data_IF_335349766689
#
_entry.id   IF_335349766689
#
_cell.length_a   1.000
_cell.length_b   1.000
_cell.length_c   1.000
_cell.angle_alpha   90.00
_cell.angle_beta   90.00
_cell.angle_gamma   90.00
#
_symmetry.space_group_name_H-M   'P 1'
#
loop_
_entity.id
_entity.type
_entity.pdbx_description
1 polymer ?
#
# COMPACT_ATOMS: atom_id res chain seq x y z
N UNK A 1 22.03 0.48 -32.26
CA UNK A 1 22.07 2.04 -31.57
C UNK A 1 22.22 1.14 -30.21
N UNK A 2 23.38 2.37 -29.51
CA UNK A 2 23.73 1.59 -27.78
C UNK A 2 22.61 2.17 -26.73
N UNK A 3 22.49 1.32 -26.14
CA UNK A 3 22.16 1.74 -25.08
C UNK A 3 22.22 3.33 -24.04
N UNK A 4 23.83 3.17 -24.22
CA UNK A 4 24.46 4.17 -24.06
C UNK A 4 24.08 5.65 -24.27
N UNK A 5 23.30 5.88 -25.51
CA UNK A 5 23.17 6.92 -25.61
C UNK A 5 21.85 7.25 -24.62
N UNK A 6 21.14 6.54 -24.98
CA UNK A 6 19.84 6.78 -23.91
C UNK A 6 20.08 6.68 -22.41
N UNK A 7 21.25 5.97 -21.92
CA UNK A 7 21.08 6.41 -20.65
C UNK A 7 21.83 7.37 -20.43
N UNK A 8 23.31 8.03 -21.09
CA UNK A 8 23.70 9.41 -21.20
C UNK A 8 22.06 10.48 -21.19
N UNK A 9 21.35 10.50 -22.31
CA UNK A 9 20.20 11.39 -22.00
C UNK A 9 19.22 11.59 -20.92
N UNK A 10 19.46 9.60 -20.02
CA UNK A 10 18.36 10.05 -19.12
C UNK A 10 19.51 10.48 -18.29
N UNK A 11 20.72 10.41 -17.93
CA UNK A 11 21.21 11.22 -16.91
C UNK A 11 21.77 12.91 -16.64
N UNK A 12 21.42 13.58 -18.49
CA UNK A 12 21.23 14.66 -18.39
C UNK A 12 19.67 15.54 -17.97
N UNK A 13 19.29 14.47 -18.16
CA UNK A 13 17.84 14.96 -17.57
C UNK A 13 17.89 14.56 -15.85
N UNK A 14 18.59 14.20 -15.32
CA UNK A 14 18.54 13.27 -13.85
C UNK A 14 18.14 14.77 -12.49
N UNK A 15 18.17 16.20 -12.61
CA UNK A 15 17.34 16.66 -11.83
C UNK A 15 15.90 17.46 -12.65
N UNK A 16 15.19 17.22 -13.78
CA UNK A 16 14.25 17.54 -14.32
C UNK A 16 12.99 16.17 -13.77
N UNK A 17 13.88 14.99 -13.81
CA UNK A 17 13.73 13.68 -13.49
C UNK A 17 13.33 13.70 -11.97
N UNK A 18 14.15 14.17 -10.94
CA UNK A 18 14.17 13.81 -10.27
C UNK A 18 12.85 15.04 -9.11
N UNK A 19 13.08 16.44 -10.03
CA UNK A 19 12.11 17.18 -9.82
C UNK A 19 10.42 17.32 -10.12
N UNK A 20 10.14 16.33 -11.01
CA UNK A 20 9.18 16.26 -11.57
C UNK A 20 8.55 14.61 -10.50
N UNK A 21 9.10 14.19 -10.00
CA UNK A 21 9.15 12.69 -8.58
C UNK A 21 8.67 13.49 -7.68
N UNK A 22 9.70 14.28 -7.09
CA UNK A 22 9.40 14.91 -6.14
C UNK A 22 7.91 15.90 -6.31
N UNK A 23 7.64 16.51 -7.16
CA UNK A 23 6.67 17.42 -7.72
C UNK A 23 5.26 16.13 -7.30
N UNK A 24 5.27 15.36 -7.56
CA UNK A 24 4.31 13.94 -7.61
C UNK A 24 3.83 13.58 -6.51
N UNK A 25 4.88 13.23 -5.84
CA UNK A 25 5.10 12.56 -4.39
C UNK A 25 4.52 13.86 -2.96
N UNK A 26 4.80 14.86 -3.50
CA UNK A 26 4.00 16.16 -2.59
C UNK A 26 2.63 15.91 -2.33
N UNK A 27 2.30 15.37 -3.38
CA UNK A 27 0.70 15.32 -3.24
C UNK A 27 0.07 14.05 -2.87
N UNK A 28 -0.08 13.98 -1.58
CA UNK A 28 -1.08 12.91 -0.61
C UNK A 28 -2.39 12.33 -1.43
N UNK A 29 -1.72 11.09 -2.25
CA UNK A 29 -3.09 10.86 -3.43
C UNK A 29 -3.36 9.18 -2.94
N UNK A 30 -3.52 9.06 -1.17
CA UNK A 30 -4.35 8.20 -0.49
C UNK A 30 -5.72 8.46 -0.77
N UNK A 31 -6.47 7.38 -1.39
CA UNK A 31 -7.61 7.31 -1.49
C UNK A 31 -8.63 8.03 -0.50
N UNK A 32 -9.47 8.83 -0.98
CA UNK A 32 -10.41 9.37 -0.02
C UNK A 32 -11.78 9.21 -0.52
N UNK A 33 -12.87 10.15 0.25
CA UNK A 33 -14.10 10.23 0.22
C UNK A 33 -14.84 10.33 -1.00
N UNK A 34 -15.16 9.74 -2.32
CA UNK A 34 -15.94 9.96 -3.72
C UNK A 34 -16.28 11.30 -3.77
N UNK A 35 -16.11 12.17 -4.73
CA UNK A 35 -16.92 13.38 -4.96
C UNK A 35 -17.33 13.21 -6.66
N UNK A 36 -18.18 14.32 -7.13
CA UNK A 36 -18.77 13.75 -8.43
C UNK A 36 -17.62 13.89 -9.57
N UNK A 37 -16.58 14.74 -9.33
CA UNK A 37 -15.18 14.75 -10.42
C UNK A 37 -13.92 13.98 -10.12
N UNK A 38 -13.59 13.29 -8.40
CA UNK A 38 -12.94 12.62 -8.01
C UNK A 38 -13.40 11.08 -7.34
N UNK A 39 -13.37 10.37 -8.07
CA UNK A 39 -13.94 9.12 -7.55
C UNK A 39 -13.04 8.69 -6.69
N UNK A 40 -12.58 8.49 -6.51
CA UNK A 40 -11.22 8.42 -5.50
C UNK A 40 -10.62 9.21 -4.38
N UNK A 41 -11.27 10.49 -4.63
CA UNK A 41 -10.63 11.65 -3.75
C UNK A 41 -10.24 12.16 -4.74
N UNK A 42 -9.95 13.85 -3.91
CA UNK A 42 -9.49 14.88 -4.63
C UNK A 42 -7.79 14.48 -4.56
N UNK A 43 -7.19 14.03 -3.42
CA UNK A 43 -5.75 13.33 -3.97
C UNK A 43 -5.24 12.65 -4.96
N UNK A 44 -5.78 11.42 -4.96
CA UNK A 44 -5.58 10.89 -6.21
C UNK A 44 -6.00 11.76 -7.78
N UNK A 45 -7.07 12.20 -7.61
CA UNK A 45 -7.27 12.96 -8.91
C UNK A 45 -5.98 14.21 -9.05
N UNK A 46 -5.92 14.55 -8.00
CA UNK A 46 -4.31 15.98 -8.31
C UNK A 46 -3.33 15.45 -8.79
N UNK A 47 -2.58 14.31 -7.86
CA UNK A 47 -1.88 13.16 -8.77
C UNK A 47 -1.43 13.24 -9.80
N UNK A 48 -3.35 12.30 -10.32
CA UNK A 48 -3.29 12.10 -11.68
C UNK A 48 -3.34 13.27 -12.96
N UNK A 49 -3.72 14.16 -12.29
CA UNK A 49 -3.82 15.98 -13.22
C UNK A 49 -2.28 15.87 -13.06
N UNK A 50 -1.57 16.25 -12.23
CA UNK A 50 -0.03 16.82 -12.18
C UNK A 50 0.82 15.63 -13.48
N UNK A 51 0.82 14.52 -13.24
CA UNK A 51 1.27 13.86 -14.19
C UNK A 51 0.83 14.04 -15.90
N UNK A 52 -0.64 13.90 -16.08
CA UNK A 52 -0.81 14.46 -17.20
C UNK A 52 -0.70 16.16 -17.50
N UNK A 53 -0.25 16.53 -16.61
CA UNK A 53 0.08 18.50 -17.19
C UNK A 53 1.17 18.01 -17.00
N UNK A 54 2.06 17.21 -16.42
CA UNK A 54 3.83 16.93 -17.17
C UNK A 54 3.94 16.42 -18.50
N UNK A 55 3.00 15.39 -18.69
CA UNK A 55 2.71 14.77 -20.17
C UNK A 55 3.10 16.07 -21.19
N UNK A 56 1.73 16.65 -21.02
CA UNK A 56 1.23 18.36 -21.87
C UNK A 56 2.49 19.25 -21.66
N UNK A 57 3.17 19.16 -20.80
CA UNK A 57 4.44 20.24 -21.00
C UNK A 57 5.67 19.79 -21.09
N UNK A 58 5.66 18.46 -21.49
CA UNK A 58 6.82 17.55 -22.62
C UNK A 58 6.58 17.38 -23.91
N UNK A 59 4.78 17.93 -24.23
CA UNK A 59 4.62 17.96 -25.67
C UNK A 59 4.31 16.45 -26.46
N UNK A 60 4.04 15.66 -25.36
CA UNK A 60 2.92 14.50 -25.57
C UNK A 60 1.75 14.36 -25.63
N UNK A 61 1.15 13.48 -26.55
CA UNK A 61 -0.52 13.47 -26.74
C UNK A 61 -0.87 13.00 -25.05
N UNK A 62 -1.80 13.23 -24.05
CA UNK A 62 -2.46 12.94 -23.42
C UNK A 62 -3.82 12.54 -23.30
N UNK A 63 -4.21 11.76 -22.41
CA UNK A 63 -5.63 10.91 -22.35
C UNK A 63 -5.64 10.49 -21.02
N UNK A 64 -7.49 11.09 -20.64
CA UNK A 64 -7.71 9.88 -19.27
C UNK A 64 -9.21 9.87 -19.47
N UNK A 65 -9.49 8.74 -18.37
CA UNK A 65 -10.86 8.19 -18.60
C UNK A 65 -11.52 8.80 -16.95
N UNK A 66 -12.36 9.68 -16.93
CA UNK A 66 -13.12 9.95 -16.00
C UNK A 66 -12.63 10.49 -14.65
N UNK A 67 -11.16 10.88 -14.70
CA UNK A 67 -10.46 11.27 -13.44
C UNK A 67 -10.17 9.94 -13.26
N UNK A 68 -10.18 8.81 -13.23
CA UNK A 68 -9.94 7.16 -12.50
C UNK A 68 -8.23 7.09 -13.31
N UNK A 69 -8.20 7.24 -14.42
CA UNK A 69 -7.15 6.71 -15.24
C UNK A 69 -6.50 7.44 -16.23
N UNK A 70 -5.14 7.36 -16.55
CA UNK A 70 -4.55 8.93 -17.27
C UNK A 70 -3.63 8.26 -18.21
N UNK A 71 -3.10 8.85 -19.07
CA UNK A 71 -1.95 8.25 -20.14
C UNK A 71 -1.39 9.30 -20.59
N UNK A 72 0.49 9.18 -21.10
CA UNK A 72 0.66 9.86 -22.31
C UNK A 72 1.43 9.16 -22.93
N UNK A 73 1.36 9.41 -24.20
CA UNK A 73 1.32 8.72 -25.61
C UNK A 73 2.38 9.13 -26.66
N UNK A 74 3.18 8.33 -27.03
CA UNK A 74 4.58 8.92 -28.27
C UNK A 74 4.16 8.03 -29.69
N UNK A 75 4.62 8.59 -30.64
CA UNK A 75 4.62 7.44 -31.76
C UNK A 75 3.15 7.28 -32.22
N UNK A 76 3.63 7.01 -33.20
CA UNK A 76 2.30 6.18 -34.50
C UNK A 76 2.30 5.08 -34.74
N UNK A 77 1.34 4.41 -35.50
CA UNK A 77 0.99 3.38 -35.67
C UNK A 77 -0.56 2.70 -34.77
N UNK A 78 -0.48 1.21 -35.53
CA UNK A 78 -1.73 0.39 -34.81
C UNK A 78 -1.49 -0.23 -33.57
N UNK A 79 -0.02 -0.71 -33.64
CA UNK A 79 0.19 -1.80 -32.11
C UNK A 79 0.83 -0.40 -31.15
N UNK A 80 0.47 -1.05 -29.95
CA UNK A 80 1.21 0.08 -28.78
C UNK A 80 1.70 -0.87 -27.88
N UNK A 81 3.07 -0.20 -27.16
CA UNK A 81 3.67 -0.98 -26.05
C UNK A 81 3.17 -0.12 -24.84
N UNK A 82 2.66 -0.86 -23.93
CA UNK A 82 2.21 -0.48 -22.53
C UNK A 82 3.03 -0.46 -21.73
N UNK A 83 3.23 0.54 -20.90
CA UNK A 83 3.75 0.87 -19.62
C UNK A 83 2.77 1.00 -18.49
N UNK A 84 2.45 0.39 -17.67
CA UNK A 84 1.22 0.70 -16.91
C UNK A 84 1.97 0.54 -15.47
N UNK A 85 1.04 1.19 -14.49
CA UNK A 85 1.12 1.87 -13.16
C UNK A 85 0.57 2.79 -12.67
N UNK A 86 1.14 3.52 -11.52
CA UNK A 86 -0.49 4.08 -10.53
C UNK A 86 0.16 5.32 -9.93
N UNK A 87 -0.88 6.32 -9.44
CA UNK A 87 -0.37 7.79 -9.16
C UNK A 87 -1.16 7.77 -7.47
N UNK A 88 -1.72 6.70 -7.23
CA UNK A 88 -2.09 7.06 -5.55
C UNK A 88 -0.98 6.16 -4.71
N UNK A 89 -1.27 6.17 -3.38
CA UNK A 89 -0.55 5.65 -2.52
C UNK A 89 -1.22 5.05 -1.26
N UNK A 90 -1.05 4.21 -0.47
CA UNK A 90 -1.62 3.76 0.32
C UNK A 90 -1.04 5.21 1.70
N UNK A 91 -1.81 4.62 2.78
CA UNK A 91 -1.91 5.78 4.14
C UNK A 91 -0.15 5.71 4.70
N UNK A 92 0.52 6.90 4.43
CA UNK A 92 1.49 6.72 5.40
C UNK A 92 1.63 6.65 6.72
N UNK A 93 0.92 6.22 7.54
CA UNK A 93 0.79 6.51 8.95
C UNK A 93 1.66 7.39 10.02
N UNK A 94 1.44 7.98 11.52
CA UNK A 94 1.82 8.72 11.78
C UNK A 94 3.04 8.64 12.06
N UNK A 95 3.81 7.41 12.04
CA UNK A 95 5.05 7.33 12.82
C UNK A 95 5.77 6.40 11.87
N UNK A 96 7.11 6.46 11.77
CA UNK A 96 8.13 5.44 11.38
C UNK A 96 8.88 6.18 10.13
N UNK A 97 8.52 7.09 10.08
CA UNK A 97 9.39 8.23 9.01
C UNK A 97 10.55 9.47 9.45
N UNK A 98 11.64 8.96 8.98
CA UNK A 98 12.95 9.64 9.09
C UNK A 98 12.84 10.86 8.81
N UNK A 99 12.45 11.23 7.61
CA UNK A 99 11.48 12.43 7.23
C UNK A 99 10.19 12.51 6.57
N UNK A 100 9.16 14.02 6.68
CA UNK A 100 7.91 13.97 6.30
C UNK A 100 7.82 13.10 4.93
N UNK A 101 6.99 11.80 5.35
CA UNK A 101 6.24 10.78 4.21
C UNK A 101 6.01 11.65 3.08
N UNK A 102 5.35 12.99 2.92
CA UNK A 102 5.07 13.48 1.81
C UNK A 102 6.00 14.67 0.99
N UNK A 103 7.21 14.52 1.89
CA UNK A 103 8.35 16.25 1.72
C UNK A 103 9.00 16.03 0.62
N UNK A 104 8.63 14.30 -0.05
CA UNK A 104 10.21 14.19 -1.07
C UNK A 104 11.60 14.92 -0.78
N UNK A 105 12.16 14.22 0.49
CA UNK A 105 13.39 15.15 0.31
C UNK A 105 14.37 14.44 -0.30
N UNK A 106 15.32 14.81 -0.42
CA UNK A 106 16.30 13.95 -0.80
C UNK A 106 18.07 14.17 0.27
N UNK A 107 18.53 13.54 1.15
CA UNK A 107 19.38 13.58 2.36
C UNK A 107 20.10 12.26 1.74
N UNK A 108 21.38 13.21 1.61
CA UNK A 108 22.76 11.28 1.30
C UNK A 108 22.18 11.10 -0.29
N UNK A 109 22.06 12.02 -0.83
CA UNK A 109 21.65 11.48 -2.82
C UNK A 109 20.43 9.99 -2.50
N UNK A 110 19.95 10.37 -1.50
CA UNK A 110 18.28 9.20 -1.12
C UNK A 110 17.18 9.67 -1.46
N UNK A 111 16.38 9.89 -2.33
CA UNK A 111 15.13 10.77 -2.30
C UNK A 111 13.97 9.81 -1.34
N UNK A 112 13.64 10.68 -0.71
CA UNK A 112 12.66 9.88 0.77
C UNK A 112 11.39 10.25 0.52
N UNK A 113 10.43 9.34 0.94
CA UNK A 113 9.03 9.42 1.12
C UNK A 113 7.78 8.35 0.53
N UNK A 114 6.52 8.86 0.37
CA UNK A 114 5.28 7.79 0.13
C UNK A 114 5.31 7.99 -1.36
N UNK A 115 5.70 7.05 -2.13
CA UNK A 115 5.27 6.56 -3.44
C UNK A 115 6.65 6.74 -4.29
N UNK A 116 7.69 6.80 -3.52
CA UNK A 116 8.94 7.08 -4.40
C UNK A 116 9.02 5.96 -5.09
N UNK A 117 9.16 4.89 -4.29
CA UNK A 117 9.10 3.56 -5.44
C UNK A 117 8.14 2.76 -5.65
N UNK A 118 6.99 2.98 -5.17
CA UNK A 118 5.30 2.18 -5.04
C UNK A 118 4.58 3.37 -5.42
N UNK A 119 4.41 3.82 -6.68
CA UNK A 119 4.69 3.59 -8.42
C UNK A 119 4.83 5.20 -8.80
N UNK A 120 4.68 6.27 -8.24
CA UNK A 120 5.30 7.30 -8.57
C UNK A 120 6.58 7.82 -9.29
N UNK A 121 7.42 7.45 -8.78
CA UNK A 121 8.70 7.34 -9.12
C UNK A 121 9.09 7.02 -10.66
N UNK A 122 8.90 5.37 -10.66
CA UNK A 122 8.49 4.89 -12.00
C UNK A 122 7.79 5.10 -12.98
N UNK A 123 6.49 5.63 -12.75
CA UNK A 123 5.64 6.25 -13.66
C UNK A 123 6.34 7.53 -14.26
N UNK A 124 6.40 8.82 -13.20
CA UNK A 124 7.60 9.91 -13.81
C UNK A 124 8.20 9.54 -14.42
N UNK A 125 9.18 8.91 -14.26
CA UNK A 125 10.88 7.96 -14.61
C UNK A 125 10.35 7.72 -16.35
N UNK A 126 9.24 6.72 -16.06
CA UNK A 126 8.80 6.52 -17.01
C UNK A 126 8.30 7.59 -18.59
N UNK A 127 7.62 8.29 -17.90
CA UNK A 127 7.53 9.39 -18.93
C UNK A 127 8.21 10.25 -19.31
N UNK A 128 9.43 10.25 -18.73
CA UNK A 128 10.87 10.60 -18.74
C UNK A 128 11.77 9.98 -19.87
N UNK A 129 11.68 8.69 -19.48
CA UNK A 129 12.02 7.54 -20.72
C UNK A 129 11.39 8.10 -22.18
N UNK A 130 10.42 8.00 -22.39
CA UNK A 130 9.58 8.33 -23.58
C UNK A 130 9.92 9.84 -24.51
N UNK A 131 10.58 11.17 -23.63
CA UNK A 131 10.91 11.95 -23.76
C UNK A 131 12.72 12.08 -24.18
N UNK A 132 13.31 10.85 -23.77
CA UNK A 132 14.38 10.71 -24.46
C UNK A 132 14.61 10.12 -25.41
N UNK A 133 13.27 8.85 -25.35
CA UNK A 133 13.17 8.52 -26.92
C UNK A 133 13.20 9.60 -28.09
N UNK A 134 12.28 10.33 -27.65
CA UNK A 134 11.99 11.49 -28.95
C UNK A 134 13.07 12.06 -29.01
N UNK A 135 13.35 13.06 -27.85
CA UNK A 135 15.06 13.98 -27.96
C UNK A 135 16.26 13.28 -29.43
N UNK A 136 16.32 11.96 -28.85
CA UNK A 136 17.36 11.07 -29.32
C UNK A 136 16.76 10.70 -30.71
N UNK A 137 15.21 10.97 -31.34
CA UNK A 137 14.85 10.54 -32.55
C UNK A 137 15.28 9.23 -33.02
N UNK A 138 14.83 8.18 -31.62
CA UNK A 138 15.08 6.89 -31.70
C UNK A 138 13.82 6.49 -32.63
N UNK A 139 14.50 5.30 -33.65
CA UNK A 139 13.26 4.95 -34.42
C UNK A 139 12.49 3.46 -33.51
N UNK A 140 11.27 3.83 -33.64
CA UNK A 140 10.42 3.02 -32.84
C UNK A 140 8.92 2.37 -34.03
N UNK A 141 8.92 1.23 -33.44
CA UNK A 141 8.30 0.59 -35.30
C UNK A 141 6.26 0.86 -34.14
N UNK A 142 6.16 1.10 -32.95
CA UNK A 142 5.14 1.11 -32.44
C UNK A 142 4.79 2.32 -31.15
N UNK A 143 3.77 2.83 -30.77
CA UNK A 143 3.56 3.75 -29.93
C UNK A 143 3.76 3.09 -28.69
N UNK A 144 3.92 3.74 -27.84
CA UNK A 144 4.16 3.68 -26.73
C UNK A 144 3.41 4.73 -25.70
N UNK A 145 2.82 4.01 -24.71
CA UNK A 145 1.62 5.01 -23.84
C UNK A 145 1.87 4.22 -22.22
N UNK A 146 2.14 5.31 -21.55
CA UNK A 146 2.55 5.52 -19.95
C UNK A 146 1.20 5.67 -19.72
N UNK A 147 0.03 4.17 -18.96
CA UNK A 147 -1.13 4.41 -18.32
C UNK A 147 -0.80 4.46 -17.11
N UNK A 148 -1.26 5.20 -16.33
CA UNK A 148 -1.25 5.06 -14.92
C UNK A 148 -2.81 5.66 -14.46
N UNK A 149 -2.60 4.80 -12.95
CA UNK A 149 -4.83 4.60 -12.52
C UNK A 149 -3.85 5.11 -10.74
N UNK A 150 -5.02 5.56 -10.39
CA UNK A 150 -5.18 6.19 -9.49
C UNK A 150 -6.47 5.62 -8.14
N UNK A 151 -6.16 4.59 -8.40
CA UNK A 151 -6.86 3.59 -7.37
C UNK A 151 -6.20 1.92 -7.16
N UNK A 152 -4.96 2.29 -7.61
CA UNK A 152 -4.38 0.57 -7.91
C UNK A 152 -4.42 0.00 -6.51
N UNK A 153 -3.79 0.70 -5.33
CA UNK A 153 -3.50 0.43 -3.91
C UNK A 153 -5.01 -0.09 -3.07
N UNK A 154 -6.44 0.32 -3.84
CA UNK A 154 -7.34 -0.09 -3.36
C UNK A 154 -8.30 -1.49 -4.08
N UNK A 155 -7.83 -2.10 -4.96
CA UNK A 155 -7.83 -3.32 -5.80
C UNK A 155 -8.17 -2.81 -7.13
N UNK A 156 -7.66 -1.80 -8.04
CA UNK A 156 -7.43 -1.63 -9.32
C UNK A 156 -8.37 -1.25 -10.03
N UNK A 157 -9.63 -0.80 -9.49
CA UNK A 157 -11.02 -0.62 -10.27
C UNK A 157 -10.92 0.55 -11.28
N UNK A 158 -9.97 1.38 -11.04
CA UNK A 158 -8.98 2.56 -12.49
C UNK A 158 -9.07 1.42 -13.54
N UNK A 159 -8.19 0.32 -13.39
CA UNK A 159 -8.00 -0.05 -14.18
C UNK A 159 -8.98 -1.30 -14.85
N UNK A 160 -10.13 -1.80 -14.26
CA UNK A 160 -11.27 -2.54 -14.13
C UNK A 160 -12.02 -1.35 -15.19
N UNK A 161 -12.12 0.00 -14.81
CA UNK A 161 -12.65 0.99 -15.67
C UNK A 161 -12.31 1.30 -17.01
N UNK A 162 -10.99 1.25 -17.37
CA UNK A 162 -10.26 1.51 -18.64
C UNK A 162 -10.77 0.23 -19.22
N UNK A 163 -10.97 -0.83 -19.28
CA UNK A 163 -11.06 -2.22 -19.70
C UNK A 163 -12.74 -2.45 -20.30
N UNK A 164 -13.47 -2.06 -19.11
CA UNK A 164 -15.26 -2.32 -19.10
C UNK A 164 -15.33 -1.33 -19.67
N UNK A 165 -14.81 -0.21 -20.36
CA UNK A 165 -15.43 1.24 -20.98
C UNK A 165 -14.80 1.07 -22.41
N UNK A 166 -13.94 -0.24 -22.52
CA UNK A 166 -13.54 -0.02 -24.30
C UNK A 166 -12.28 0.79 -25.05
N UNK A 167 -11.42 0.88 -23.43
CA UNK A 167 -10.43 2.11 -23.95
C UNK A 167 -8.81 0.95 -24.70
N UNK A 168 -8.37 1.66 -26.01
CA UNK A 168 -7.54 1.01 -26.90
C UNK A 168 -6.43 0.12 -24.80
N UNK A 169 -6.35 -1.13 -25.79
CA UNK A 169 -6.02 -1.72 -24.83
C UNK A 169 -4.19 -2.27 -25.66
N UNK A 170 -3.51 -2.22 -25.02
CA UNK A 170 -1.38 -2.52 -25.22
C UNK A 170 -1.55 -3.55 -25.94
N UNK A 171 -0.94 -3.99 -26.64
CA UNK A 171 -0.58 -5.12 -27.82
C UNK A 171 0.27 -6.12 -27.01
N UNK A 172 1.46 -5.70 -26.11
CA UNK A 172 2.21 -5.53 -25.23
C UNK A 172 2.41 -4.87 -24.43
N UNK A 173 3.02 -5.01 -22.88
CA UNK A 173 3.52 -4.21 -21.97
C UNK A 173 4.27 -4.92 -20.58
N UNK A 174 4.01 -3.83 -20.25
CA UNK A 174 5.39 -4.14 -18.51
C UNK A 174 4.56 -3.19 -17.64
N UNK A 175 5.16 -3.76 -16.21
CA UNK A 175 4.58 -2.78 -15.19
C UNK A 175 5.50 -2.38 -14.60
N UNK A 176 6.27 -1.13 -14.47
CA UNK A 176 7.67 -0.95 -13.31
C UNK A 176 7.50 -1.09 -11.95
N UNK A 177 5.89 -1.32 -11.58
CA UNK A 177 5.63 -1.49 -10.09
C UNK A 177 6.27 -2.63 -9.27
N UNK A 178 7.07 -2.69 -9.42
CA UNK A 178 7.75 -4.06 -8.76
C UNK A 178 9.57 -3.76 -8.46
N UNK A 179 10.05 -4.65 -7.88
CA UNK A 179 11.22 -5.09 -7.56
C UNK A 179 12.51 -5.47 -9.11
N UNK A 180 13.52 -5.00 -8.96
CA UNK A 180 14.41 -4.81 -10.41
C UNK A 180 15.06 -6.24 -10.31
N UNK A 181 15.11 -7.30 -11.19
CA UNK A 181 15.60 -6.88 -12.36
C UNK A 181 14.16 -7.04 -13.37
N UNK A 182 13.21 -8.25 -12.86
CA UNK A 182 12.16 -8.77 -13.27
C UNK A 182 11.66 -9.26 -12.45
N UNK A 183 9.87 -9.05 -12.23
CA UNK A 183 9.34 -9.96 -11.54
C UNK A 183 8.16 -10.63 -12.49
N UNK A 184 8.19 -12.04 -13.02
CA UNK A 184 7.94 -12.52 -13.80
C UNK A 184 6.47 -14.05 -13.30
N UNK A 185 6.34 -13.75 -11.95
CA UNK A 185 5.54 -14.37 -11.12
C UNK A 185 5.07 -13.78 -9.87
N UNK A 186 3.81 -13.67 -9.47
CA UNK A 186 3.39 -13.23 -8.02
C UNK A 186 2.44 -14.02 -7.34
N UNK A 187 2.24 -14.23 -5.98
CA UNK A 187 1.20 -14.70 -5.66
C UNK A 187 -0.19 -14.51 -5.67
N UNK A 188 -1.03 -15.27 -5.96
CA UNK A 188 -2.34 -14.59 -5.87
C UNK A 188 -2.80 -14.07 -4.24
N UNK A 189 -3.71 -13.16 -4.08
CA UNK A 189 -4.16 -12.53 -2.82
C UNK A 189 -5.06 -13.37 -2.31
N UNK A 190 -6.21 -13.30 -1.15
CA UNK A 190 -7.35 -13.26 -0.40
C UNK A 190 -7.44 -12.68 0.19
N UNK A 191 -8.38 -11.48 0.71
CA UNK A 191 -8.81 -10.98 1.81
C UNK A 191 -9.72 -11.61 2.46
N UNK A 192 -9.63 -11.89 3.52
CA UNK A 192 -11.04 -12.88 4.56
C UNK A 192 -11.20 -11.79 5.76
N UNK A 193 -12.44 -11.32 5.73
CA UNK A 193 -13.20 -10.76 6.67
C UNK A 193 -14.13 -11.71 7.22
N UNK A 194 -13.98 -11.46 9.04
CA UNK A 194 -14.93 -12.03 9.84
C UNK A 194 -15.24 -11.44 10.80
N UNK A 195 -16.92 -11.87 11.55
CA UNK A 195 -17.20 -10.52 12.48
C UNK A 195 -18.28 -11.65 13.20
N UNK A 196 -18.68 -11.45 14.28
CA UNK A 196 -20.21 -12.00 14.88
C UNK A 196 -20.76 -10.89 15.61
N UNK A 197 -21.77 -10.32 16.34
CA UNK A 197 -22.17 -9.81 17.63
C UNK A 197 -21.96 -10.52 18.70
N UNK A 198 -21.77 -9.76 19.57
CA UNK A 198 -20.84 -10.11 21.24
C UNK A 198 -22.25 -10.24 21.78
N UNK A 199 -22.74 -11.54 22.09
CA UNK A 199 -23.62 -11.93 23.46
C UNK A 199 -23.36 -12.08 24.70
N UNK A 200 -22.20 -12.72 25.41
CA UNK A 200 -21.48 -12.95 26.13
C UNK A 200 -20.51 -11.77 26.62
N UNK A 201 -20.45 -10.92 27.50
CA UNK A 201 -19.16 -9.51 27.78
C UNK A 201 -18.36 -10.49 28.63
N UNK A 202 -18.67 -11.88 29.07
CA UNK A 202 -17.18 -12.22 30.08
C UNK A 202 -17.28 -11.67 31.59
N UNK A 203 -16.38 -11.78 32.37
CA UNK A 203 -16.69 -11.24 33.57
C UNK A 203 -15.56 -10.29 33.77
N UNK A 204 -14.61 -9.89 32.83
CA UNK A 204 -13.77 -9.00 32.67
C UNK A 204 -14.75 -8.21 31.68
N UNK A 205 -14.89 -7.06 31.77
CA UNK A 205 -15.62 -6.52 31.10
C UNK A 205 -14.90 -5.60 30.07
N UNK A 206 -14.70 -5.74 28.82
CA UNK A 206 -13.46 -5.33 27.61
C UNK A 206 -14.50 -4.61 27.13
N UNK A 207 -14.43 -3.28 26.78
CA UNK A 207 -15.32 -2.20 26.36
C UNK A 207 -14.27 -1.91 24.63
N UNK A 208 -13.08 -2.03 24.47
CA UNK A 208 -12.37 -1.66 23.09
C UNK A 208 -11.01 -2.58 22.65
N UNK A 209 -11.32 -3.46 22.41
CA UNK A 209 -9.84 -3.63 21.53
C UNK A 209 -9.72 -3.70 20.17
N UNK A 210 -8.56 -3.03 19.71
CA UNK A 210 -8.62 -2.71 18.12
C UNK A 210 -7.54 -2.46 17.29
N UNK A 211 -7.13 -2.44 16.36
CA UNK A 211 -5.83 -1.95 15.98
C UNK A 211 -6.03 -2.20 14.32
N UNK A 212 -4.95 -1.87 13.46
CA UNK A 212 -4.67 -1.94 12.34
C UNK A 212 -5.22 -0.50 11.18
N UNK A 213 -4.81 -0.39 10.11
CA UNK A 213 -5.42 0.85 9.11
C UNK A 213 -5.36 0.39 7.52
N UNK A 214 -5.17 -0.80 7.04
CA UNK A 214 -5.04 -1.63 6.11
C UNK A 214 -5.17 -3.02 6.47
N UNK A 215 -6.13 -3.93 5.52
CA UNK A 215 -5.78 -5.19 5.38
C UNK A 215 -4.31 -5.91 5.06
N UNK A 216 -3.89 -5.07 4.31
CA UNK A 216 -2.46 -5.41 3.05
C UNK A 216 -1.35 -4.85 4.61
N UNK A 217 -1.12 -4.54 5.69
CA UNK A 217 -0.39 -3.90 6.77
C UNK A 217 -0.13 -4.21 7.84
N UNK A 218 0.88 -5.14 8.09
CA UNK A 218 0.73 -5.63 9.69
C UNK A 218 0.76 -4.24 10.81
N UNK A 219 -0.23 -4.91 12.05
CA UNK A 219 -0.84 -3.46 12.61
C UNK A 219 0.28 -2.87 13.12
N UNK A 220 0.72 -1.46 13.13
CA UNK A 220 1.39 -1.32 13.95
C UNK A 220 1.19 -0.10 15.20
N UNK A 221 0.12 -0.16 15.41
CA UNK A 221 -0.23 0.08 16.77
C UNK A 221 -1.50 -0.92 17.26
N UNK A 222 -1.78 -1.42 18.73
CA UNK A 222 -2.67 -1.64 18.92
C UNK A 222 -3.65 -1.10 20.18
N UNK A 223 -4.71 -1.22 20.63
CA UNK A 223 -5.08 -0.63 22.25
C UNK A 223 -6.24 -1.77 23.04
N UNK A 224 -6.21 -1.83 23.81
CA UNK A 224 -7.18 -2.67 24.96
C UNK A 224 -7.56 -1.39 25.84
N UNK A 225 -8.86 -1.49 26.07
CA UNK A 225 -9.72 -0.87 26.83
C UNK A 225 -10.48 -1.61 27.91
N UNK A 226 -10.13 -2.05 29.14
CA UNK A 226 -10.83 -2.40 30.17
C UNK A 226 -11.67 -2.42 31.20
N UNK A 227 -12.68 -2.67 32.21
CA UNK A 227 -13.04 -2.13 33.28
C UNK A 227 -11.91 -2.79 34.46
N UNK A 228 -11.88 -1.98 35.32
CA UNK A 228 -11.17 -2.28 36.56
C UNK A 228 -9.64 -2.85 36.25
N UNK A 229 -9.35 -3.29 36.79
CA UNK A 229 -7.57 -3.68 37.26
C UNK A 229 -7.49 -4.71 36.34
N UNK A 230 -6.02 -5.32 35.64
CA UNK A 230 -5.51 -6.70 34.51
C UNK A 230 -4.24 -6.76 35.07
N UNK A 231 -3.71 -8.26 35.19
CA UNK A 231 -2.52 -8.47 35.13
C UNK A 231 -2.09 -7.90 33.47
N UNK A 232 -0.76 -7.23 33.07
CA UNK A 232 -0.17 -7.04 31.90
C UNK A 232 1.49 -7.13 32.29
N UNK A 233 1.83 -8.22 30.69
CA UNK A 233 2.97 -8.67 31.65
C UNK A 233 3.80 -7.74 31.05
N UNK A 234 4.87 -6.99 31.75
CA UNK A 234 6.42 -5.83 31.29
C UNK A 234 6.89 -6.49 29.97
N UNK A 235 6.72 -5.98 28.77
CA UNK A 235 6.89 -6.41 27.49
C UNK A 235 7.39 -5.26 26.92
N UNK A 236 8.35 -5.23 25.86
CA UNK A 236 8.80 -3.84 25.28
C UNK A 236 7.72 -3.40 24.25
N UNK A 237 7.53 -1.98 23.93
CA UNK A 237 6.60 -1.63 23.23
C UNK A 237 4.86 -2.05 23.62
N UNK A 238 5.06 -2.04 24.98
CA UNK A 238 3.49 -2.23 25.80
C UNK A 238 3.44 -1.03 27.07
N UNK A 239 2.27 -0.18 27.09
CA UNK A 239 2.32 0.82 27.92
C UNK A 239 0.91 0.73 28.42
N UNK A 240 1.15 0.49 29.70
CA UNK A 240 -0.19 0.47 30.84
C UNK A 240 -0.45 2.11 31.44
N UNK A 241 -1.82 2.43 31.22
CA UNK A 241 -2.65 3.70 31.68
C UNK A 241 -3.92 3.16 32.76
N UNK A 242 -3.56 3.59 34.00
CA UNK A 242 -4.99 3.22 34.65
C UNK A 242 -5.73 5.34 34.87
N UNK A 243 -6.95 5.11 34.64
CA UNK A 243 -7.72 6.10 34.62
C UNK A 243 -9.22 5.85 34.76
N UNK A 244 -10.11 6.40 35.15
CA UNK A 244 -11.44 6.47 35.76
C UNK A 244 -11.83 5.20 36.09
N UNK A 245 -10.87 4.23 36.96
CA UNK A 245 -11.52 2.84 37.03
C UNK A 245 -11.13 2.12 35.72
N UNK A 246 -10.42 2.26 34.59
CA UNK A 246 -10.32 1.56 33.61
C UNK A 246 -8.58 1.47 33.72
N UNK A 247 -8.12 -0.16 33.01
CA UNK A 247 -7.22 -0.54 32.53
C UNK A 247 -6.77 0.27 30.71
N UNK A 248 -5.98 0.82 30.57
CA UNK A 248 -5.64 1.31 29.16
C UNK A 248 -4.53 0.26 28.65
N UNK A 249 -4.12 -0.20 27.82
CA UNK A 249 -2.89 -1.28 27.39
C UNK A 249 -2.75 -0.48 25.83
N UNK A 250 -1.49 -0.58 25.69
CA UNK A 250 -1.66 0.05 24.16
C UNK A 250 -0.26 -0.34 24.11
N UNK A 251 0.04 -0.82 22.50
CA UNK A 251 0.87 -1.74 22.27
C UNK A 251 1.33 -1.24 20.75
N UNK A 252 2.95 -0.73 20.68
CA UNK A 252 3.68 -0.46 19.69
C UNK A 252 4.02 -1.62 19.03
N UNK A 253 3.75 -1.62 17.78
CA UNK A 253 4.43 -2.90 16.87
C UNK A 253 5.71 -2.23 15.84
N UNK A 254 5.61 -3.42 14.98
CA UNK A 254 6.25 -2.46 13.31
C UNK A 254 5.94 -2.67 12.38
N UNK A 255 4.92 -1.80 11.76
CA UNK A 255 4.36 -2.16 10.51
C UNK A 255 5.38 -2.54 9.54
N UNK A 256 5.20 -3.38 8.53
CA UNK A 256 5.38 -3.65 7.29
C UNK A 256 4.18 -4.46 6.05
N UNK A 257 4.52 -4.72 4.87
CA UNK A 257 3.59 -4.89 3.45
C UNK A 257 3.05 -6.67 4.49
N UNK A 258 1.48 -6.16 3.89
CA UNK A 258 1.47 -7.95 3.87
C UNK A 258 1.88 -9.27 3.35
N UNK A 259 2.55 -9.09 2.35
CA UNK A 259 3.79 -9.76 1.66
C UNK A 259 4.37 -10.32 2.31
N UNK A 260 4.90 -9.44 3.51
CA UNK A 260 6.62 -9.55 3.81
C UNK A 260 5.99 -9.18 5.36
N UNK A 261 5.18 -10.16 5.77
CA UNK A 261 4.62 -10.35 7.19
C UNK A 261 5.87 -10.07 8.39
N UNK A 262 7.17 -11.00 7.98
CA UNK A 262 7.90 -11.28 9.26
C UNK A 262 9.24 -10.06 8.98
N UNK A 263 8.95 -8.88 8.13
CA UNK A 263 9.38 -7.71 8.83
C UNK A 263 8.78 -6.92 9.82
N UNK A 264 7.33 -7.49 9.72
CA UNK A 264 6.72 -6.38 10.93
C UNK A 264 6.57 -7.18 12.34
N UNK A 265 6.68 -6.44 13.23
CA UNK A 265 6.20 -7.19 14.44
C UNK A 265 4.18 -6.51 14.77
N UNK A 266 3.25 -7.43 14.65
CA UNK A 266 1.82 -7.61 14.92
C UNK A 266 1.67 -6.70 16.42
N UNK A 267 1.26 -5.41 16.15
CA UNK A 267 0.76 -5.15 17.72
C UNK A 267 -0.28 -6.03 18.52
N UNK A 268 -1.55 -6.12 17.46
CA UNK A 268 -2.07 -7.05 18.19
C UNK A 268 -2.02 -7.95 18.81
N UNK A 269 -1.54 -8.95 18.47
CA UNK A 269 -0.87 -10.16 19.02
C UNK A 269 0.04 -9.78 20.15
N UNK A 270 0.74 -8.96 19.83
CA UNK A 270 1.93 -8.16 21.41
C UNK A 270 0.97 -7.74 22.07
N UNK A 271 -0.11 -7.22 22.24
CA UNK A 271 -0.49 -7.02 23.03
C UNK A 271 -1.41 -8.05 23.71
N UNK A 272 -2.36 -9.22 22.86
CA UNK A 272 -3.12 -10.44 23.19
C UNK A 272 -1.68 -11.07 24.25
N UNK A 273 -0.74 -10.93 23.87
CA UNK A 273 0.53 -11.98 24.62
C UNK A 273 0.89 -11.01 26.12
N UNK A 274 0.55 -9.78 25.80
CA UNK A 274 1.12 -9.25 27.27
C UNK A 274 -0.40 -9.65 28.59
N UNK A 275 -1.79 -9.81 27.98
CA UNK A 275 -2.74 -10.03 28.75
C UNK A 275 -3.24 -10.90 29.05
N UNK A 276 -2.84 -12.18 28.05
CA UNK A 276 -3.04 -13.95 28.11
C UNK A 276 -3.13 -14.62 29.54
N UNK A 277 -2.91 -14.07 30.51
CA UNK A 277 -3.01 -14.25 31.60
C UNK A 277 -4.09 -14.20 32.51
N UNK A 278 -4.92 -13.15 32.02
CA UNK A 278 -6.59 -12.76 32.39
C UNK A 278 -7.37 -13.60 31.94
N UNK A 279 -8.38 -14.73 32.86
CA UNK A 279 -9.34 -15.01 32.34
C UNK A 279 -10.99 -14.02 32.05
N UNK A 280 -10.68 -13.79 30.66
CA UNK A 280 -12.22 -12.46 30.41
C UNK A 280 -13.58 -13.29 30.43
N UNK A 281 -13.42 -13.92 30.21
CA UNK A 281 -14.80 -14.76 29.90
C UNK A 281 -15.25 -14.67 27.88
N UNK A 282 -16.14 -14.97 27.85
CA UNK A 282 -17.31 -14.58 26.81
C UNK A 282 -16.23 -14.94 25.65
N UNK A 283 -17.34 -13.68 24.65
CA UNK A 283 -16.14 -13.77 23.17
C UNK A 283 -15.08 -13.10 22.91
N UNK A 284 -15.15 -12.27 24.23
CA UNK A 284 -13.47 -11.38 23.78
C UNK A 284 -12.71 -12.42 23.96
N UNK A 285 -12.42 -13.57 25.28
CA UNK A 285 -12.02 -14.89 25.58
C UNK A 285 -11.66 -15.60 24.14
N UNK A 286 -12.53 -15.84 23.97
CA UNK A 286 -12.48 -16.85 22.48
C UNK A 286 -11.78 -16.25 21.40
N UNK A 287 -11.92 -14.89 21.12
CA UNK A 287 -11.39 -13.95 20.10
C UNK A 287 -9.73 -14.12 20.20
N UNK A 288 -9.58 -13.65 21.47
CA UNK A 288 -7.85 -13.71 21.71
C UNK A 288 -7.32 -15.14 21.61
N UNK A 289 -7.91 -15.99 22.15
CA UNK A 289 -7.58 -17.32 22.12
C UNK A 289 -7.16 -18.03 20.41
N UNK A 290 -7.97 -17.21 19.84
CA UNK A 290 -8.62 -17.84 18.33
C UNK A 290 -6.78 -17.20 17.74
N UNK A 291 -7.09 -15.65 17.74
CA UNK A 291 -5.93 -14.87 17.23
C UNK A 291 -4.72 -15.45 17.61
N UNK A 292 -4.35 -15.73 19.28
CA UNK A 292 -2.69 -16.55 19.99
C UNK A 292 -2.97 -17.95 19.19
N UNK A 293 -3.93 -18.61 19.05
CA UNK A 293 -3.32 -20.13 18.12
C UNK A 293 -3.36 -20.30 17.13
N UNK A 294 -4.00 -19.45 16.26
CA UNK A 294 -4.39 -19.64 15.17
C UNK A 294 -3.68 -18.66 14.22
N UNK A 295 -2.99 -17.97 14.48
CA UNK A 295 -2.60 -17.07 13.82
C UNK A 295 -1.18 -16.53 14.78
N UNK A 296 -1.15 -16.04 15.66
CA UNK A 296 0.03 -16.00 16.80
C UNK A 296 1.36 -15.22 16.35
N UNK A 297 2.39 -15.59 16.62
CA UNK A 297 3.73 -14.83 15.48
C UNK A 297 4.44 -15.10 14.12
N UNK A 298 3.57 -16.01 13.66
CA UNK A 298 3.56 -16.77 12.88
C UNK A 298 3.18 -15.91 11.56
N UNK A 299 3.60 -16.40 10.45
CA UNK A 299 3.61 -15.44 9.25
C UNK A 299 3.38 -15.97 7.76
N UNK A 300 3.07 -17.44 7.70
CA UNK A 300 3.05 -18.87 7.20
C UNK A 300 1.72 -19.10 7.09
N UNK A 301 1.00 -19.31 8.01
CA UNK A 301 -0.39 -20.03 8.26
C UNK A 301 -0.36 -21.29 8.48
N UNK A 302 1.16 -21.81 8.96
CA UNK A 302 0.73 -23.22 9.24
C UNK A 302 -0.46 -23.99 10.43
N UNK A 303 -0.17 -22.95 11.59
CA UNK A 303 -1.52 -23.24 12.43
C UNK A 303 -2.77 -22.71 11.95
N UNK A 304 -3.69 -22.08 10.86
CA UNK A 304 -4.12 -22.01 10.08
C UNK A 304 -4.52 -22.96 8.93
N UNK A 305 -3.56 -23.83 9.14
CA UNK A 305 -3.99 -25.25 7.61
C UNK A 305 -3.49 -24.71 6.47
N UNK A 306 -2.81 -23.91 6.25
CA UNK A 306 -3.07 -22.86 5.17
C UNK A 306 -1.41 -23.13 4.44
N UNK A 307 -0.60 -23.23 5.42
CA UNK A 307 0.95 -23.49 4.96
C UNK A 307 0.83 -24.09 3.34
N UNK A 308 1.74 -23.14 2.45
CA UNK A 308 2.14 -24.31 1.58
C UNK A 308 3.17 -23.61 0.78
N UNK A 309 4.01 -24.57 0.39
CA UNK A 309 5.35 -24.18 0.12
C UNK A 309 5.52 -23.90 -1.57
N UNK A 310 5.75 -23.12 -2.65
CA UNK A 310 5.31 -23.13 -3.63
C UNK A 310 7.20 -22.94 -4.47
N UNK A 311 8.15 -23.91 -5.29
CA UNK A 311 9.54 -23.54 -5.84
C UNK A 311 9.58 -22.32 -6.78
N UNK A 312 8.38 -21.82 -7.24
CA UNK A 312 8.96 -20.15 -7.87
C UNK A 312 8.46 -18.99 -7.04
N UNK A 313 7.80 -19.38 -6.63
CA UNK A 313 7.10 -17.96 -5.91
C UNK A 313 7.36 -18.01 -4.14
N UNK A 314 7.62 -19.18 -3.34
CA UNK A 314 8.15 -19.26 -2.02
C UNK A 314 6.85 -19.86 -1.31
N UNK A 315 7.01 -19.67 0.34
CA UNK A 315 5.79 -19.69 1.42
C UNK A 315 4.86 -19.10 1.07
N UNK A 316 3.93 -19.53 1.65
CA UNK A 316 2.40 -18.84 1.66
C UNK A 316 2.71 -17.58 3.03
N UNK A 317 1.94 -16.37 2.59
CA UNK A 317 2.11 -15.37 3.60
C UNK A 317 0.48 -14.97 4.68
N UNK A 318 0.77 -15.04 5.52
CA UNK A 318 -0.33 -14.58 6.17
C UNK A 318 -0.24 -13.53 7.14
N UNK A 319 -1.12 -12.34 6.92
CA UNK A 319 -1.21 -11.21 7.83
C UNK A 319 -2.13 -11.04 8.16
N UNK A 320 -2.48 -10.67 9.46
CA UNK A 320 -3.23 -10.15 10.19
C UNK A 320 -3.11 -8.24 10.15
N UNK A 321 -4.08 -7.88 9.34
CA UNK A 321 -4.36 -6.83 9.03
C UNK A 321 -4.58 -5.35 9.92
N UNK A 322 -6.41 -6.41 10.12
CA UNK A 322 -7.79 -5.60 11.12
C UNK A 322 -7.97 -6.26 12.01
N UNK A 323 -7.90 -5.56 13.16
CA UNK A 323 -8.78 -6.47 14.34
C UNK A 323 -9.43 -5.12 15.10
N UNK A 324 -10.89 -5.38 15.29
CA UNK A 324 -11.71 -4.77 16.11
C UNK A 324 -13.02 -5.59 17.37
N UNK A 325 -12.98 -4.81 18.16
CA UNK A 325 -14.27 -5.55 19.37
C UNK A 325 -14.21 -4.49 20.06
N UNK A 326 -15.60 -3.79 20.17
CA UNK A 326 -16.62 -3.12 21.07
C UNK A 326 -17.17 -3.15 22.49
N UNK A 327 -17.41 -4.46 22.26
CA UNK A 327 -18.36 -5.38 23.08
C UNK A 327 -19.67 -5.74 22.83
N UNK A 328 -19.77 -5.32 21.54
CA UNK A 328 -21.28 -5.52 20.46
C UNK A 328 -21.28 -5.83 19.62
N UNK A 329 -19.68 -5.83 18.83
CA UNK A 329 -19.31 -6.97 17.66
C UNK A 329 -18.13 -6.96 17.70
N UNK A 330 -17.50 -8.07 16.91
CA UNK A 330 -16.14 -8.81 16.85
C UNK A 330 -15.55 -8.13 15.56
#
# INVERSE_FOLDING_TARGET
>A
MSYEALNSRIMEMKDEILAGIQQNMRIESVRGEAQPDAPYGPGPKAALEDALELGRKLGFKVGQADNRIGWVEYGEGKEMVGVLGHVDVVPAGDTGWTYPAYGAEIHDGILWGRGCLDDKGPIIGSIYALKAIRDLNLPIDRRIRVIFGSDEECGSSCAAYYVENGYEMPTIGFTPDADFPVIFCEKGTTGIKGGSKVYDKGHIEVEYFGGGIADNVVIPTCKLIVKGDIKVAETEGITVTHENGKTIVEAVGRSAHGSTPHLGVNAAILLLNAVKENEFGGEFQQLMEFLLKEIGTETNGESLGVHYVDEETGETTVNLGIVYYDGEET
#
